data_IF_215422572830
#
_entry.id   IF_215422572830
#
_cell.length_a   1.000
_cell.length_b   1.000
_cell.length_c   1.000
_cell.angle_alpha   90.00
_cell.angle_beta   90.00
_cell.angle_gamma   90.00
#
_symmetry.space_group_name_H-M   'P 1'
#
loop_
_entity.id
_entity.type
_entity.pdbx_description
1 polymer ?
#
# COMPACT_ATOMS: atom_id res chain seq x y z
N UNK A 1 -46.97 -31.21 24.51
CA UNK A 1 -45.78 -31.35 23.31
C UNK A 1 -46.84 -30.76 22.06
N UNK A 2 -46.21 -29.70 21.46
CA UNK A 2 -47.05 -29.54 20.34
C UNK A 2 -45.70 -27.77 20.18
N UNK A 3 -44.60 -27.85 19.22
CA UNK A 3 -43.76 -27.43 18.73
C UNK A 3 -44.22 -26.19 17.64
N UNK A 4 -44.50 -25.16 18.19
CA UNK A 4 -44.71 -24.17 17.29
C UNK A 4 -43.46 -23.63 16.39
N UNK A 5 -42.75 -24.27 14.75
CA UNK A 5 -42.14 -23.80 13.98
C UNK A 5 -42.80 -22.14 13.86
N UNK A 6 -41.77 -21.50 14.33
CA UNK A 6 -41.55 -20.17 13.39
C UNK A 6 -41.34 -19.95 12.19
N UNK A 7 -41.56 -20.26 11.22
CA UNK A 7 -41.17 -19.47 9.60
C UNK A 7 -40.30 -17.64 9.59
N UNK A 8 -39.31 -18.16 9.70
CA UNK A 8 -38.46 -16.93 9.62
C UNK A 8 -38.77 -16.49 8.50
N UNK A 9 -39.33 -15.13 7.87
CA UNK A 9 -39.27 -14.61 6.62
C UNK A 9 -37.79 -13.80 6.14
N UNK A 10 -36.91 -14.17 5.66
CA UNK A 10 -35.87 -13.69 4.51
C UNK A 10 -36.09 -12.44 4.46
N UNK A 11 -35.88 -11.21 4.64
CA UNK A 11 -35.61 -10.24 4.18
C UNK A 11 -34.80 -10.13 2.77
N UNK A 12 -35.32 -9.31 2.19
CA UNK A 12 -34.41 -8.92 0.83
C UNK A 12 -32.89 -8.65 1.44
N UNK A 13 -32.16 -8.97 0.64
CA UNK A 13 -31.08 -9.17 0.58
C UNK A 13 -30.27 -7.43 0.53
N UNK A 14 -29.88 -6.68 1.27
CA UNK A 14 -29.32 -5.60 1.08
C UNK A 14 -28.00 -6.02 0.27
N UNK A 15 -27.93 -5.56 -0.98
CA UNK A 15 -26.85 -5.10 -1.96
C UNK A 15 -25.96 -3.82 -0.97
N UNK A 16 -25.00 -4.53 -0.67
CA UNK A 16 -23.79 -3.96 -0.27
C UNK A 16 -23.29 -3.15 -1.12
N UNK A 17 -23.27 -1.92 -1.49
CA UNK A 17 -22.69 -1.43 -2.02
C UNK A 17 -21.24 -1.68 -2.04
N UNK A 18 -19.83 -1.39 -3.10
CA UNK A 18 -18.88 -2.02 -2.96
C UNK A 18 -18.60 -0.70 -2.09
N UNK A 19 -17.82 -1.12 -1.17
CA UNK A 19 -16.68 0.30 -0.29
C UNK A 19 -16.21 0.64 -1.42
N UNK A 20 -15.56 1.82 -1.43
CA UNK A 20 -14.74 2.98 -2.42
C UNK A 20 -13.42 2.45 -2.54
N UNK A 21 -13.12 1.90 -1.40
CA UNK A 21 -11.57 1.14 -1.32
C UNK A 21 -11.34 0.05 -1.92
N UNK A 22 -12.93 -1.02 -1.80
CA UNK A 22 -12.55 -2.30 -2.16
C UNK A 22 -12.95 -2.16 -3.49
N UNK A 23 -13.68 -1.41 -4.32
CA UNK A 23 -13.50 -1.09 -5.71
C UNK A 23 -12.16 -0.92 -6.36
N UNK A 24 -11.53 0.31 -5.76
CA UNK A 24 -10.27 0.64 -6.19
C UNK A 24 -9.03 -0.59 -5.98
N UNK A 25 -9.24 -1.54 -4.80
CA UNK A 25 -8.23 -2.49 -4.51
C UNK A 25 -8.51 -3.45 -5.63
N UNK A 26 -9.82 -3.44 -6.24
CA UNK A 26 -10.51 -5.00 -7.22
C UNK A 26 -9.92 -4.25 -8.54
N UNK A 27 -9.72 -3.10 -8.63
CA UNK A 27 -9.20 -2.29 -10.19
C UNK A 27 -7.85 -2.48 -10.14
N UNK A 28 -7.15 -2.60 -9.38
CA UNK A 28 -5.48 -2.91 -8.87
C UNK A 28 -5.50 -4.37 -9.01
N UNK A 29 -5.59 -4.72 -8.39
CA UNK A 29 -5.66 -6.69 -8.43
C UNK A 29 -5.94 -6.87 -10.01
N UNK A 30 -6.58 -6.56 -10.71
CA UNK A 30 -6.30 -6.61 -12.04
C UNK A 30 -5.43 -6.21 -12.66
N UNK A 31 -4.67 -5.76 -12.67
CA UNK A 31 -3.58 -4.80 -12.97
C UNK A 31 -1.94 -5.37 -12.35
N UNK A 32 -2.13 -6.04 -11.76
CA UNK A 32 -1.00 -6.92 -11.42
C UNK A 32 -0.82 -8.60 -11.14
N UNK A 33 0.17 -9.15 -11.17
CA UNK A 33 0.19 -10.33 -11.26
C UNK A 33 -0.24 -11.28 -10.10
N UNK A 34 -1.08 -12.68 -10.28
CA UNK A 34 -1.71 -12.99 -9.32
C UNK A 34 -0.82 -13.88 -8.39
N UNK A 35 0.66 -13.98 -8.57
CA UNK A 35 1.66 -13.86 -7.35
C UNK A 35 1.86 -12.85 -6.61
N UNK A 36 2.09 -12.06 -7.53
CA UNK A 36 1.72 -10.54 -6.30
C UNK A 36 0.68 -10.12 -5.61
N UNK A 37 -0.49 -10.44 -5.93
CA UNK A 37 -1.81 -10.46 -4.72
C UNK A 37 -1.04 -11.30 -3.85
N UNK A 38 -0.85 -12.78 -3.72
CA UNK A 38 -0.88 -13.57 -2.98
C UNK A 38 0.18 -13.48 -2.07
N UNK A 39 0.92 -12.76 -2.33
CA UNK A 39 2.65 -11.80 -1.59
C UNK A 39 1.53 -10.29 -0.47
N UNK A 40 0.76 -9.84 -1.07
CA UNK A 40 0.34 -9.01 -0.45
C UNK A 40 -1.04 -8.96 0.34
N UNK A 41 -1.51 -10.21 -0.06
CA UNK A 41 -3.04 -10.83 0.62
C UNK A 41 -3.07 -10.36 2.30
N UNK A 42 -1.65 -10.89 2.89
CA UNK A 42 -1.25 -11.25 4.07
C UNK A 42 -0.25 -10.09 5.09
N UNK A 43 -0.16 -9.24 4.30
CA UNK A 43 0.73 -8.35 4.86
C UNK A 43 0.47 -7.45 5.69
N UNK A 44 1.21 -7.42 6.70
CA UNK A 44 0.91 -6.55 8.01
C UNK A 44 2.48 -5.14 8.25
N UNK A 45 1.59 -4.44 8.82
CA UNK A 45 2.58 -3.21 9.66
C UNK A 45 3.83 -4.21 10.41
N UNK A 46 3.31 -4.95 10.85
CA UNK A 46 4.46 -5.08 11.99
C UNK A 46 5.68 -6.57 10.60
N UNK A 47 5.30 -6.99 10.04
CA UNK A 47 5.98 -7.81 8.96
C UNK A 47 6.91 -6.76 8.61
N UNK A 48 5.84 -5.60 7.65
CA UNK A 48 6.84 -4.92 7.43
C UNK A 48 7.95 -4.02 8.03
N UNK A 49 7.46 -3.48 9.28
CA UNK A 49 8.96 -3.02 10.16
C UNK A 49 10.12 -3.97 10.71
N UNK A 50 9.66 -5.36 10.30
CA UNK A 50 10.74 -6.64 10.22
C UNK A 50 11.41 -6.79 9.25
N UNK A 51 10.92 -6.50 8.22
CA UNK A 51 11.18 -6.27 6.45
C UNK A 51 12.75 -5.23 6.89
N UNK A 52 12.16 -3.96 7.27
CA UNK A 52 13.14 -2.74 6.93
C UNK A 52 14.41 -3.24 8.25
N UNK A 53 14.14 -3.67 8.95
CA UNK A 53 15.06 -4.55 10.29
C UNK A 53 15.97 -5.34 9.43
N UNK A 54 15.31 -6.07 8.78
CA UNK A 54 16.36 -7.06 8.25
C UNK A 54 16.93 -6.64 6.81
N UNK A 55 16.20 -5.43 6.24
CA UNK A 55 17.09 -4.82 5.09
C UNK A 55 18.11 -4.35 5.76
N UNK A 56 17.87 -3.47 6.39
CA UNK A 56 19.10 -2.62 7.55
C UNK A 56 19.60 -3.63 7.57
N UNK A 57 19.69 -4.40 8.00
CA UNK A 57 21.05 -5.18 8.69
C UNK A 57 21.67 -5.80 6.94
N UNK A 58 20.73 -6.06 6.14
CA UNK A 58 21.58 -6.82 4.87
C UNK A 58 22.36 -5.44 4.13
N UNK A 59 22.22 -4.41 4.04
CA UNK A 59 23.04 -3.19 3.63
C UNK A 59 23.64 -2.80 4.33
N UNK A 60 23.88 -3.14 5.90
CA UNK A 60 25.04 -2.99 6.37
C UNK A 60 25.94 -3.63 6.28
N UNK A 61 25.83 -5.14 6.32
CA UNK A 61 26.54 -6.13 6.06
C UNK A 61 27.08 -6.03 4.65
N UNK A 62 26.19 -5.43 3.70
CA UNK A 62 26.86 -5.27 2.25
C UNK A 62 27.70 -4.29 2.16
N UNK A 63 28.30 -3.03 3.50
CA UNK A 63 28.93 -1.72 3.08
C UNK A 63 28.13 -1.08 2.11
N UNK A 64 26.46 -1.00 1.77
CA UNK A 64 25.44 -0.37 1.10
C UNK A 64 24.62 0.72 2.24
N UNK A 65 24.96 0.81 3.11
CA UNK A 65 24.53 1.45 3.59
C UNK A 65 23.54 2.66 3.40
N UNK A 66 21.96 2.72 3.49
CA UNK A 66 21.38 3.94 3.06
C UNK A 66 20.84 4.32 4.37
N UNK A 67 20.29 5.69 4.36
CA UNK A 67 19.62 6.86 5.50
C UNK A 67 18.13 5.98 5.94
N UNK A 68 18.04 4.57 6.07
CA UNK A 68 16.28 4.46 6.54
C UNK A 68 15.74 5.20 7.34
N UNK A 69 16.61 6.40 8.06
CA UNK A 69 14.90 7.03 9.34
C UNK A 69 14.70 7.87 8.09
N UNK A 70 14.75 7.99 6.89
CA UNK A 70 13.76 8.86 6.03
C UNK A 70 12.67 8.03 5.66
N UNK A 71 12.82 6.13 6.27
CA UNK A 71 11.04 6.17 5.94
C UNK A 71 10.23 6.03 7.23
N UNK A 72 10.81 6.86 8.58
CA UNK A 72 9.92 6.69 9.93
C UNK A 72 8.49 7.64 9.26
N UNK A 73 8.68 8.97 8.76
CA UNK A 73 7.70 10.01 8.11
C UNK A 73 6.48 9.00 7.51
N UNK A 74 6.94 8.29 6.68
CA UNK A 74 6.25 7.57 5.85
C UNK A 74 5.62 6.53 6.46
N UNK A 75 6.05 5.89 7.62
CA UNK A 75 5.77 4.46 7.67
C UNK A 75 4.69 4.87 9.17
N UNK A 76 4.62 6.19 9.78
CA UNK A 76 3.83 6.86 10.46
C UNK A 76 2.79 6.98 9.78
N UNK A 77 2.77 7.79 8.84
CA UNK A 77 1.49 8.46 7.71
C UNK A 77 1.06 7.47 7.59
N UNK A 78 1.20 6.04 7.04
CA UNK A 78 0.71 4.85 6.50
C UNK A 78 0.03 4.03 7.82
N UNK A 79 0.78 3.94 8.85
CA UNK A 79 0.09 3.80 9.99
C UNK A 79 -1.58 4.33 10.47
N UNK A 80 -1.10 5.67 10.48
CA UNK A 80 -2.38 6.75 10.87
C UNK A 80 -3.58 6.20 9.30
N UNK A 81 -2.75 6.62 8.17
CA UNK A 81 -4.12 6.49 7.60
C UNK A 81 -4.44 4.83 7.40
N UNK A 82 -3.87 4.06 7.59
CA UNK A 82 -4.63 2.54 7.50
C UNK A 82 -5.68 2.47 8.74
N UNK A 83 -4.67 3.24 10.11
CA UNK A 83 -6.15 3.08 11.10
C UNK A 83 -7.85 3.90 10.52
N UNK A 84 -7.38 5.08 10.00
CA UNK A 84 -8.64 6.03 9.57
C UNK A 84 -9.34 5.06 7.74
N UNK A 85 -8.59 4.45 7.31
CA UNK A 85 -9.23 3.70 6.10
C UNK A 85 -10.07 2.70 6.78
N UNK A 86 -9.54 1.78 7.81
CA UNK A 86 -10.34 0.48 8.80
C UNK A 86 -11.98 0.96 9.06
N UNK A 87 -11.70 2.13 9.69
CA UNK A 87 -13.10 2.24 9.79
C UNK A 87 -14.30 2.62 8.81
N UNK A 88 -13.74 2.40 7.74
CA UNK A 88 -14.42 2.33 6.46
C UNK A 88 -14.74 0.90 5.76
N UNK A 89 -13.70 0.16 5.76
CA UNK A 89 -13.03 -1.25 5.67
C UNK A 89 -14.26 -2.22 5.91
N UNK A 90 -14.03 -3.70 5.67
CA UNK A 90 -14.96 -4.54 6.29
C UNK A 90 -13.73 -6.09 5.90
N UNK A 91 -12.81 -5.73 5.22
CA UNK A 91 -11.79 -6.38 5.19
C UNK A 91 -10.68 -6.20 5.47
N UNK A 92 -9.67 -6.87 6.07
CA UNK A 92 -8.12 -6.84 6.36
C UNK A 92 -7.58 -6.82 5.42
N UNK A 93 -8.17 -6.92 3.68
CA UNK A 93 -6.96 -6.97 2.24
C UNK A 93 -6.75 -5.43 2.44
N UNK A 94 -7.93 -5.23 2.43
CA UNK A 94 -7.27 -3.43 2.03
C UNK A 94 -6.21 -2.77 2.65
N UNK A 95 -5.95 -3.32 3.99
CA UNK A 95 -4.88 -2.94 4.71
C UNK A 95 -3.73 -3.52 4.69
N UNK A 96 -3.91 -4.87 4.08
CA UNK A 96 -2.69 -5.62 3.68
C UNK A 96 -2.04 -5.16 2.38
N UNK A 97 -2.59 -4.66 1.23
CA UNK A 97 -2.31 -3.84 0.00
C UNK A 97 -2.02 -2.31 0.39
N UNK A 98 -2.18 -2.18 1.94
CA UNK A 98 -1.57 -0.84 2.07
C UNK A 98 0.13 -0.88 2.01
N UNK A 99 0.29 -1.92 3.16
CA UNK A 99 1.80 -2.56 3.24
C UNK A 99 2.95 -3.44 2.25
N UNK A 100 2.25 -4.57 1.88
CA UNK A 100 2.49 -5.28 0.88
C UNK A 100 3.13 -4.97 -0.13
N UNK A 101 2.82 -3.68 -1.48
CA UNK A 101 3.18 -3.00 -1.97
C UNK A 101 4.46 -2.41 -2.06
N UNK A 102 5.03 -2.16 -0.62
CA UNK A 102 5.95 -1.32 -0.42
C UNK A 102 6.97 -2.18 0.06
N UNK A 103 6.75 -3.59 0.59
CA UNK A 103 7.87 -4.55 1.15
C UNK A 103 8.41 -5.06 0.00
N UNK A 104 7.49 -5.17 -1.02
CA UNK A 104 7.93 -5.63 -2.34
C UNK A 104 9.31 -4.85 -3.01
N UNK A 105 8.61 -3.23 -3.00
CA UNK A 105 9.51 -2.19 -3.57
C UNK A 105 10.64 -2.44 -3.15
N UNK A 106 10.90 -2.23 -2.01
CA UNK A 106 11.73 -2.08 -1.43
C UNK A 106 13.26 -3.19 -1.31
N UNK A 107 12.71 -4.56 -1.47
CA UNK A 107 12.96 -5.62 -1.61
C UNK A 107 13.51 -5.74 -2.82
N UNK A 108 13.19 -5.19 -4.12
CA UNK A 108 13.60 -5.14 -5.51
C UNK A 108 14.61 -4.30 -5.50
N UNK A 109 14.03 -2.90 -4.95
CA UNK A 109 14.97 -1.60 -5.23
C UNK A 109 16.41 -2.08 -4.57
N UNK A 110 16.71 -2.74 -3.06
CA UNK A 110 18.00 -2.95 -2.83
C UNK A 110 18.89 -3.71 -3.65
N UNK A 111 18.90 -4.33 -5.07
CA UNK A 111 19.89 -4.36 -5.86
C UNK A 111 20.66 -3.41 -6.22
N UNK A 112 19.74 -1.98 -6.72
CA UNK A 112 20.46 -1.29 -6.76
C UNK A 112 20.43 0.30 -6.09
N UNK A 113 22.01 0.54 -5.88
CA UNK A 113 21.93 1.90 -4.82
C UNK A 113 21.47 3.06 -5.19
N UNK A 114 21.25 3.69 -6.28
CA UNK A 114 20.93 4.75 -6.66
C UNK A 114 19.45 5.02 -6.38
N UNK A 115 19.09 4.13 -7.31
CA UNK A 115 17.53 4.14 -7.31
C UNK A 115 16.85 3.37 -5.94
N UNK A 116 17.54 2.85 -5.58
CA UNK A 116 16.93 2.72 -3.99
C UNK A 116 17.37 3.97 -2.65
N UNK A 117 18.27 5.27 -2.84
CA UNK A 117 18.21 6.30 -2.50
C UNK A 117 17.04 7.23 -2.65
N UNK A 118 17.17 7.15 -4.03
CA UNK A 118 15.56 8.34 -4.66
C UNK A 118 14.61 7.29 -4.77
N UNK A 119 13.80 5.94 -3.80
CA UNK A 119 13.19 5.53 -3.88
C UNK A 119 12.44 5.89 -2.22
N UNK A 120 13.73 6.13 -1.76
CA UNK A 120 13.49 6.56 -0.15
C UNK A 120 13.45 8.10 0.09
N UNK A 121 13.67 8.69 -1.24
CA UNK A 121 13.21 10.34 -0.86
C UNK A 121 11.77 10.55 -1.55
N UNK A 122 11.37 9.16 -2.38
CA UNK A 122 10.02 9.71 -2.71
C UNK A 122 8.93 9.03 -1.49
N UNK A 123 9.25 8.18 -1.14
CA UNK A 123 8.91 7.53 0.36
C UNK A 123 8.71 8.64 1.63
N UNK A 124 9.42 9.29 1.48
CA UNK A 124 9.61 10.52 2.89
C UNK A 124 8.63 11.56 2.56
N UNK A 125 8.69 12.04 1.19
CA UNK A 125 8.05 13.24 0.69
C UNK A 125 6.39 12.71 0.96
N UNK A 126 6.67 11.53 0.62
CA UNK A 126 4.89 10.57 -0.02
C UNK A 126 4.21 10.48 1.43
N UNK A 127 5.35 10.10 2.57
CA UNK A 127 5.00 10.65 4.24
C UNK A 127 4.38 11.74 4.89
N UNK A 128 5.59 12.69 4.23
CA UNK A 128 4.86 13.94 4.72
C UNK A 128 3.95 14.69 4.02
N UNK A 129 3.54 14.40 2.67
CA UNK A 129 2.48 14.43 2.16
C UNK A 129 1.16 14.31 2.62
N UNK A 130 1.02 12.81 2.59
CA UNK A 130 -0.13 12.01 3.53
C UNK A 130 -0.68 12.51 4.74
N UNK A 131 0.83 12.33 5.42
CA UNK A 131 0.46 12.90 7.10
C UNK A 131 -0.26 14.28 7.65
N UNK A 132 0.45 15.40 5.84
CA UNK A 132 -0.57 16.72 6.40
C UNK A 132 -1.97 16.34 5.71
N UNK A 133 -2.08 15.98 4.60
CA UNK A 133 -3.37 15.56 4.21
C UNK A 133 -4.46 14.88 5.42
N UNK A 134 -3.87 14.00 6.23
CA UNK A 134 -4.55 13.54 7.77
C UNK A 134 -4.91 14.66 8.53
N UNK A 135 -4.01 15.20 8.52
CA UNK A 135 -4.39 16.53 9.93
C UNK A 135 -5.23 17.36 9.33
N UNK A 136 -5.61 17.13 7.88
CA UNK A 136 -6.61 18.48 7.30
C UNK A 136 -7.95 17.54 7.56
N UNK A 137 -8.21 16.09 8.32
CA UNK A 137 -9.33 15.53 8.12
C UNK A 137 -10.45 16.35 9.17
N UNK A 138 -9.98 16.92 10.01
CA UNK A 138 -11.18 17.42 11.06
C UNK A 138 -11.69 18.62 10.86
N UNK A 139 -11.19 19.02 9.35
CA UNK A 139 -12.03 19.92 8.53
C UNK A 139 -13.20 19.70 7.79
N UNK A 140 -13.71 18.39 7.40
CA UNK A 140 -14.48 17.71 6.77
C UNK A 140 -15.58 16.58 7.71
N UNK A 141 -16.42 17.03 8.03
CA UNK A 141 -17.31 15.99 9.28
C UNK A 141 -18.32 15.28 8.41
N UNK A 142 -17.63 15.10 7.28
CA UNK A 142 -18.87 13.64 6.37
C UNK A 142 -18.73 12.50 5.79
N UNK A 143 -18.70 11.92 6.13
CA UNK A 143 -17.66 10.41 6.44
C UNK A 143 -18.38 10.06 4.97
N UNK A 144 -19.37 10.19 4.53
CA UNK A 144 -19.69 9.77 2.83
C UNK A 144 -18.48 10.38 1.80
N UNK A 145 -18.22 11.52 1.91
CA UNK A 145 -17.83 12.77 1.23
C UNK A 145 -16.00 12.35 1.23
N UNK A 146 -15.51 11.97 2.73
CA UNK A 146 -14.44 11.49 2.99
C UNK A 146 -13.89 10.18 2.89
N UNK A 147 -14.89 9.41 2.77
CA UNK A 147 -14.54 7.84 2.27
C UNK A 147 -14.12 8.21 1.00
N UNK A 148 -14.88 8.92 -0.41
CA UNK A 148 -14.80 9.09 -1.64
C UNK A 148 -13.00 9.88 -1.83
N UNK A 149 -12.83 10.63 -0.81
CA UNK A 149 -11.35 11.35 -1.46
C UNK A 149 -10.18 10.29 -0.63
N UNK A 150 -10.58 9.71 0.45
CA UNK A 150 -9.59 8.51 1.50
C UNK A 150 -9.36 7.49 -0.17
N UNK A 151 -10.37 7.29 -0.27
CA UNK A 151 -10.66 6.30 -1.68
C UNK A 151 -9.82 6.34 -2.53
N UNK A 152 -9.99 8.26 -3.28
CA UNK A 152 -8.62 8.23 -4.43
C UNK A 152 -7.30 8.63 -3.68
N UNK A 153 -6.82 8.76 -2.76
CA UNK A 153 -5.33 8.91 -2.03
C UNK A 153 -5.35 7.46 -2.36
N UNK A 154 -6.17 6.52 -1.28
CA UNK A 154 -5.84 4.77 -2.02
C UNK A 154 -5.64 4.45 -3.12
N UNK A 155 -6.10 4.76 -4.23
CA UNK A 155 -6.04 4.38 -5.23
C UNK A 155 -4.45 4.82 -5.90
N UNK A 156 -4.44 6.75 -5.80
CA UNK A 156 -3.16 7.12 -6.24
C UNK A 156 -1.86 6.59 -5.46
N UNK A 157 -2.09 5.77 -4.30
CA UNK A 157 -0.68 4.95 -3.74
C UNK A 157 -0.69 3.83 -4.10
N UNK A 158 -1.72 3.13 -4.39
CA UNK A 158 -1.70 1.91 -5.71
C UNK A 158 -1.16 2.00 -6.85
N UNK A 159 -1.52 2.97 -7.55
CA UNK A 159 -1.14 3.31 -8.94
C UNK A 159 0.03 4.00 -8.60
N UNK A 160 0.94 4.74 -8.17
CA UNK A 160 2.38 4.87 -7.61
C UNK A 160 3.10 3.48 -7.29
N UNK A 161 2.79 2.41 -6.75
CA UNK A 161 2.94 1.09 -6.40
C UNK A 161 3.76 0.79 -8.02
N UNK A 162 1.75 0.66 -9.15
CA UNK A 162 1.80 -0.25 -10.08
C UNK A 162 3.11 0.70 -11.09
N UNK A 163 3.04 1.51 -11.06
CA UNK A 163 4.51 2.10 -11.62
C UNK A 163 6.03 1.79 -11.40
N UNK A 164 6.03 2.20 -9.82
CA UNK A 164 7.49 2.14 -9.42
C UNK A 164 7.48 0.16 -9.67
N UNK A 165 6.91 -0.49 -9.35
CA UNK A 165 7.32 -2.11 -9.80
C UNK A 165 7.17 -2.38 -11.19
N UNK A 166 6.51 -1.66 -12.25
CA UNK A 166 6.75 -1.39 -13.79
C UNK A 166 8.11 -1.13 -13.89
N UNK A 167 8.88 -0.09 -13.21
CA UNK A 167 10.14 0.40 -13.45
C UNK A 167 11.26 -0.69 -13.28
N UNK A 168 10.81 -0.96 -12.19
CA UNK A 168 12.20 -1.97 -11.32
C UNK A 168 11.78 -3.63 -11.96
N UNK A 169 10.81 -3.70 -12.77
CA UNK A 169 10.73 -5.25 -12.89
C UNK A 169 11.31 -4.84 -14.59
N UNK A 170 11.84 -4.37 -15.40
CA UNK A 170 11.57 -3.82 -16.33
C UNK A 170 13.32 -4.29 -16.26
N UNK A 171 13.44 -5.34 -17.55
CA UNK A 171 14.83 -5.48 -17.94
C UNK A 171 15.78 -4.31 -17.54
N UNK A 172 16.88 -4.32 -17.09
CA UNK A 172 17.54 -3.00 -17.26
C UNK A 172 17.83 -3.41 -18.93
N UNK A 173 17.14 -1.80 -19.44
CA UNK A 173 17.43 -1.83 -21.21
C UNK A 173 18.81 -1.01 -20.73
N UNK A 174 19.54 -2.33 -21.00
CA UNK A 174 21.52 -1.99 -20.95
C UNK A 174 21.78 -0.76 -22.59
N UNK A 175 21.96 0.21 -21.32
CA UNK A 175 22.71 1.32 -22.22
C UNK A 175 23.44 0.52 -23.44
N UNK A 176 22.67 0.41 -24.59
CA UNK A 176 23.55 0.00 -25.42
C UNK A 176 23.05 0.94 -26.66
N UNK A 177 23.89 2.57 -25.74
CA UNK A 177 24.20 2.71 -27.02
C UNK A 177 25.49 3.32 -27.31
N UNK A 178 26.00 2.16 -28.31
CA UNK A 178 27.10 2.09 -29.00
C UNK A 178 27.31 3.42 -29.50
N UNK A 179 28.12 4.38 -29.18
CA UNK A 179 28.57 5.51 -29.35
C UNK A 179 30.08 6.11 -28.55
N UNK A 180 31.33 5.71 -28.51
CA UNK A 180 32.13 6.27 -28.30
C UNK A 180 32.17 6.67 -30.09
N UNK A 181 32.34 8.13 -30.31
CA UNK A 181 33.25 8.58 -31.45
C UNK A 181 33.82 9.63 -30.53
#
# INVERSE_FOLDING_TARGET
MAATTQANVAGPGKGVLPNPFEEELEKFKNQIKIKEREYFKFSSETEFCQEIDTLQSKLHSGRRQQNMTRLKGFVEAMTQFGKVIDVFCQTSEVLAFVWGPWKLLLLVADTFSHAFSELLDTYEQLGDTLLLLLQTRELFPNDAHMAKILSSIYKDVLEFHRQAFKYFQQPSQCFINNSCY
#
